data_IF_087734318676
#
_entry.id   IF_087734318676
#
_cell.length_a   1.000
_cell.length_b   1.000
_cell.length_c   1.000
_cell.angle_alpha   90.00
_cell.angle_beta   90.00
_cell.angle_gamma   90.00
#
_symmetry.space_group_name_H-M   'P 1'
#
loop_
_entity.id
_entity.type
_entity.pdbx_description
1 polymer ?
#
# COMPACT_ATOMS: atom_id res chain seq x y z
N UNK A 1 18.45 3.70 -6.29
CA UNK A 1 19.28 2.88 -5.04
C UNK A 1 19.01 1.36 -5.71
N UNK A 2 17.55 1.39 -6.09
CA UNK A 2 17.42 -0.23 -6.88
C UNK A 2 17.84 -0.92 -7.54
N UNK A 3 18.14 0.20 -8.57
CA UNK A 3 18.72 0.29 -9.95
C UNK A 3 20.29 0.11 -9.57
N UNK A 4 20.95 0.53 -9.04
CA UNK A 4 22.07 0.71 -8.99
C UNK A 4 22.89 -0.55 -8.25
N UNK A 5 22.31 -1.08 -7.00
CA UNK A 5 22.76 -1.94 -5.91
C UNK A 5 22.48 -3.52 -6.26
N UNK A 6 23.16 -4.27 -6.27
CA UNK A 6 22.61 -5.44 -6.34
C UNK A 6 22.81 -5.92 -5.18
N UNK A 7 21.43 -6.77 -4.48
CA UNK A 7 21.37 -7.34 -3.10
C UNK A 7 20.46 -8.60 -2.83
N UNK A 8 20.33 -9.21 -2.39
CA UNK A 8 19.77 -10.87 -2.02
C UNK A 8 18.26 -10.22 -1.38
N UNK A 9 19.04 -9.29 -0.53
CA UNK A 9 17.22 -8.67 0.17
C UNK A 9 17.73 -7.15 0.19
N UNK A 10 16.08 -6.16 0.18
CA UNK A 10 16.25 -4.72 0.42
C UNK A 10 15.68 -5.04 1.45
N UNK A 11 15.89 -3.18 2.61
CA UNK A 11 14.74 -3.31 3.63
C UNK A 11 15.07 -1.50 3.13
N UNK A 12 13.54 -1.61 3.30
CA UNK A 12 13.15 0.42 3.41
C UNK A 12 12.56 0.27 4.97
N UNK A 13 13.00 1.72 5.69
CA UNK A 13 12.29 2.15 6.54
C UNK A 13 12.55 3.45 6.58
N UNK A 14 11.57 4.45 7.54
CA UNK A 14 11.34 5.46 7.74
C UNK A 14 12.61 5.75 9.13
N UNK A 15 13.05 6.90 8.72
CA UNK A 15 14.20 7.24 9.77
C UNK A 15 13.79 8.10 10.74
N UNK A 16 12.55 7.82 11.84
CA UNK A 16 11.72 8.65 12.39
C UNK A 16 11.50 8.26 13.81
N UNK A 17 12.39 7.05 14.35
CA UNK A 17 12.00 6.53 15.43
C UNK A 17 11.05 5.80 15.58
N UNK A 18 10.57 5.18 14.76
CA UNK A 18 8.77 4.78 14.61
C UNK A 18 9.03 3.23 14.69
N UNK A 19 9.78 2.63 14.17
CA UNK A 19 10.19 1.30 13.63
C UNK A 19 11.31 1.15 14.44
N UNK A 20 10.80 -0.47 15.15
CA UNK A 20 12.20 -0.93 15.68
C UNK A 20 13.12 -1.82 14.82
N UNK A 21 14.52 -1.40 15.25
CA UNK A 21 15.22 -2.06 14.21
C UNK A 21 15.53 -3.73 13.49
N UNK A 22 15.25 -3.91 15.10
CA UNK A 22 15.37 -5.56 15.42
C UNK A 22 14.32 -6.73 14.70
N UNK A 23 12.92 -6.08 13.83
CA UNK A 23 12.45 -6.73 12.92
C UNK A 23 13.13 -6.71 11.74
N UNK A 24 13.75 -5.64 11.34
CA UNK A 24 14.41 -5.75 9.73
C UNK A 24 15.34 -7.16 9.50
N UNK A 25 16.01 -7.81 10.55
CA UNK A 25 16.32 -9.04 10.66
C UNK A 25 15.09 -10.31 10.24
N UNK A 26 14.13 -10.05 11.19
CA UNK A 26 13.22 -11.00 10.67
C UNK A 26 12.43 -11.27 9.08
N UNK A 27 12.42 -9.56 8.78
CA UNK A 27 11.67 -9.10 7.62
C UNK A 27 12.55 -9.85 6.39
N UNK A 28 13.88 -9.86 6.63
CA UNK A 28 14.76 -10.20 5.58
C UNK A 28 14.97 -11.54 5.64
N UNK A 29 14.87 -12.92 6.66
CA UNK A 29 14.70 -13.74 6.89
C UNK A 29 13.51 -14.38 5.73
N UNK A 30 12.50 -13.71 6.30
CA UNK A 30 11.26 -13.64 5.36
C UNK A 30 11.54 -13.65 3.55
N UNK A 31 12.37 -13.17 3.46
CA UNK A 31 12.58 -12.78 1.94
C UNK A 31 14.05 -13.90 1.47
N UNK A 32 14.34 -14.72 2.27
CA UNK A 32 15.87 -15.33 1.85
C UNK A 32 15.52 -16.44 2.42
N UNK A 33 14.37 -16.90 2.84
CA UNK A 33 14.06 -18.47 3.07
C UNK A 33 12.92 -18.84 3.00
N UNK A 34 11.78 -17.55 3.30
CA UNK A 34 10.31 -18.26 2.50
C UNK A 34 10.08 -17.80 1.15
N UNK A 35 11.69 -16.98 0.20
CA UNK A 35 11.42 -16.79 -1.04
C UNK A 35 9.85 -15.17 -0.99
N UNK A 36 9.79 -14.60 0.20
CA UNK A 36 8.84 -13.54 -0.26
C UNK A 36 9.37 -12.56 -1.18
N UNK A 37 8.53 -12.11 -1.97
CA UNK A 37 8.80 -11.14 -2.84
C UNK A 37 9.01 -9.31 -1.94
N UNK A 38 8.08 -9.51 -1.51
CA UNK A 38 7.45 -8.36 -0.52
C UNK A 38 7.38 -8.98 0.79
N UNK A 39 7.98 -8.07 1.93
CA UNK A 39 7.45 -8.17 3.25
C UNK A 39 7.24 -7.11 3.45
N UNK A 40 5.64 -7.22 4.15
CA UNK A 40 5.31 -5.45 4.97
C UNK A 40 5.21 -5.50 6.24
N UNK A 41 5.40 -4.58 6.94
CA UNK A 41 5.98 -4.51 8.23
C UNK A 41 4.00 -4.18 8.61
N UNK A 42 3.39 -4.98 9.72
CA UNK A 42 1.82 -4.86 9.63
C UNK A 42 2.28 -4.40 11.00
N UNK A 43 2.02 -2.81 11.06
CA UNK A 43 1.51 -2.07 12.29
C UNK A 43 0.12 -2.29 13.32
N UNK A 44 -0.84 -2.58 12.29
CA UNK A 44 -2.54 -2.35 12.50
C UNK A 44 -2.79 -3.75 13.04
N UNK A 45 -2.15 -4.61 13.49
CA UNK A 45 -2.40 -6.02 14.23
C UNK A 45 -1.43 -5.58 15.62
N UNK A 46 -0.52 -4.70 15.60
CA UNK A 46 -0.46 -5.08 17.08
C UNK A 46 -0.75 -3.68 18.14
N UNK A 47 0.22 -2.63 18.60
CA UNK A 47 0.06 -1.77 19.09
C UNK A 47 -0.69 -0.14 19.04
N UNK A 48 -0.33 -0.15 17.58
CA UNK A 48 -0.82 0.88 16.45
C UNK A 48 -2.31 1.65 17.18
N UNK A 49 -3.11 0.93 17.32
CA UNK A 49 -4.23 1.77 17.50
C UNK A 49 -3.95 2.16 19.28
N UNK A 50 -3.38 1.40 19.99
CA UNK A 50 -3.41 1.73 21.39
C UNK A 50 -2.35 3.11 21.33
N UNK A 51 -1.78 3.31 20.86
CA UNK A 51 -0.50 4.70 20.85
C UNK A 51 -1.19 5.55 19.84
N UNK A 52 -1.74 5.31 18.77
CA UNK A 52 -2.39 6.03 17.53
C UNK A 52 -3.30 6.78 17.91
N UNK A 53 -4.09 7.76 18.76
CA UNK A 53 -5.29 8.07 19.18
C UNK A 53 -5.99 8.93 17.82
N UNK A 54 -5.35 8.89 17.04
CA UNK A 54 -6.10 9.87 15.71
C UNK A 54 -7.45 9.32 14.47
N UNK A 55 -8.24 9.27 15.38
CA UNK A 55 -10.16 8.65 14.55
C UNK A 55 -10.22 8.74 13.32
N UNK A 56 -9.32 9.86 12.67
CA UNK A 56 -9.80 10.21 11.21
C UNK A 56 -8.60 9.42 10.30
N UNK A 57 -7.53 9.19 10.64
CA UNK A 57 -6.23 9.15 9.89
C UNK A 57 -6.51 7.58 10.17
N UNK A 58 -7.20 6.73 10.94
CA UNK A 58 -7.28 5.18 11.04
C UNK A 58 -8.60 4.96 10.17
N UNK A 59 -9.41 5.76 10.06
CA UNK A 59 -10.27 5.57 9.06
C UNK A 59 -9.90 5.62 7.64
N UNK A 60 -9.27 6.79 7.42
CA UNK A 60 -8.43 6.94 5.78
C UNK A 60 -7.54 5.42 6.11
N UNK A 61 -6.88 5.10 6.91
CA UNK A 61 -5.51 3.68 6.64
C UNK A 61 -6.99 2.52 6.13
N UNK A 62 -8.01 2.43 6.87
CA UNK A 62 -9.28 1.61 6.47
C UNK A 62 -9.35 1.53 4.72
N UNK A 63 -10.10 2.95 4.46
CA UNK A 63 -10.87 2.91 2.89
C UNK A 63 -9.77 2.64 2.01
N UNK A 64 -8.44 3.35 2.00
CA UNK A 64 -7.44 2.99 1.44
C UNK A 64 -7.61 1.78 1.13
N UNK A 65 -7.02 0.45 2.59
CA UNK A 65 -7.20 -1.25 2.28
C UNK A 65 -7.97 -1.47 1.92
N UNK A 66 -9.41 -1.13 2.14
CA UNK A 66 -10.44 -2.07 2.04
C UNK A 66 -10.71 -1.73 0.09
N UNK A 67 -10.13 -0.78 -0.14
CA UNK A 67 -10.20 -0.07 -1.71
C UNK A 67 -9.19 -1.23 -2.20
N UNK A 68 -7.92 -1.22 -1.89
CA UNK A 68 -6.92 -1.75 -2.93
C UNK A 68 -7.39 -3.59 -2.62
N UNK A 69 -6.98 -4.14 -1.36
CA UNK A 69 -8.22 -5.23 -1.23
C UNK A 69 -8.91 -5.54 -2.04
N UNK A 70 -9.94 -4.87 -2.52
CA UNK A 70 -10.97 -5.01 -3.09
C UNK A 70 -10.85 -5.23 -4.53
N UNK A 71 -10.33 -3.97 -4.77
CA UNK A 71 -9.85 -3.64 -6.35
C UNK A 71 -8.75 -4.75 -7.43
N UNK A 72 -8.14 -5.23 -6.10
CA UNK A 72 -6.84 -5.76 -6.64
C UNK A 72 -7.11 -6.99 -6.16
N UNK A 73 -8.28 -7.73 -5.63
CA UNK A 73 -8.06 -8.81 -5.02
C UNK A 73 -7.34 -9.56 -4.19
N UNK A 74 -6.44 -8.62 -2.82
CA UNK A 74 -5.37 -8.64 -2.15
C UNK A 74 -6.05 -9.10 -0.74
N UNK A 75 -4.73 -9.63 0.56
CA UNK A 75 -5.04 -9.41 1.79
C UNK A 75 -3.93 -8.89 2.79
N UNK A 76 -3.38 -7.77 2.04
CA UNK A 76 -2.25 -7.01 2.29
C UNK A 76 -2.99 -6.43 3.75
N UNK A 77 -2.08 -6.23 5.10
CA UNK A 77 -2.97 -6.02 5.99
C UNK A 77 -2.40 -4.28 6.58
N UNK A 78 -1.31 -4.27 6.51
CA UNK A 78 -0.70 -2.74 6.16
C UNK A 78 -0.45 -2.01 5.06
N UNK A 79 -1.15 -1.01 4.46
CA UNK A 79 -0.81 -0.71 2.90
C UNK A 79 0.63 0.34 2.96
N UNK A 80 0.17 1.27 3.83
CA UNK A 80 0.57 2.51 4.13
C UNK A 80 1.84 2.68 5.42
N UNK A 81 2.12 1.65 5.30
CA UNK A 81 3.47 1.32 5.95
C UNK A 81 4.71 1.61 5.50
N UNK A 82 5.64 2.30 5.74
CA UNK A 82 6.95 2.38 5.59
C UNK A 82 8.10 1.41 5.49
N UNK A 83 8.03 0.54 6.36
CA UNK A 83 9.06 -0.72 6.80
C UNK A 83 8.50 -1.76 6.37
N UNK A 84 9.50 -2.16 5.46
CA UNK A 84 9.22 -2.94 4.39
C UNK A 84 10.54 -3.74 3.39
N UNK A 85 10.53 -5.06 3.46
CA UNK A 85 11.90 -5.74 3.00
C UNK A 85 11.47 -6.32 1.28
N UNK A 86 11.99 -6.09 0.27
CA UNK A 86 12.11 -6.84 -1.03
C UNK A 86 13.09 -7.69 -1.22
N UNK A 87 12.51 -8.87 -2.43
CA UNK A 87 13.54 -9.46 -2.88
C UNK A 87 14.51 -8.69 -4.07
N UNK A 88 15.34 -9.35 -4.59
CA UNK A 88 15.76 -8.49 -6.05
C UNK A 88 15.27 -8.38 -6.79
N UNK A 89 14.37 -9.69 -7.34
CA UNK A 89 12.94 -9.67 -9.00
C UNK A 89 12.52 -8.21 -8.44
N UNK A 90 11.59 -7.81 -7.59
CA UNK A 90 10.72 -7.18 -6.30
C UNK A 90 11.28 -5.86 -7.38
N UNK A 91 12.73 -5.45 -6.52
CA UNK A 91 13.48 -4.28 -6.50
C UNK A 91 14.03 -3.86 -8.04
N UNK A 92 14.34 -4.60 -8.89
CA UNK A 92 14.03 -4.73 -10.22
C UNK A 92 13.31 -4.56 -11.17
N UNK A 93 12.57 -4.79 -10.90
CA UNK A 93 11.06 -5.04 -11.94
C UNK A 93 10.01 -3.82 -10.97
N UNK A 94 10.38 -2.99 -10.30
CA UNK A 94 9.40 -1.54 -9.38
C UNK A 94 10.04 -1.11 -10.76
N UNK A 95 8.91 -0.16 -11.24
CA UNK A 95 8.89 1.18 -11.93
C UNK A 95 9.23 2.72 -11.05
N UNK A 96 8.60 3.00 -10.21
CA UNK A 96 9.06 4.09 -9.04
C UNK A 96 8.04 5.05 -9.91
N UNK A 97 6.63 5.03 -10.09
CA UNK A 97 5.67 5.96 -10.70
C UNK A 97 5.38 7.31 -9.72
N UNK A 98 5.18 6.95 -8.83
CA UNK A 98 4.63 7.90 -7.75
C UNK A 98 5.94 8.48 -6.80
N UNK A 99 5.50 9.95 -6.32
CA UNK A 99 6.56 10.76 -5.68
C UNK A 99 5.69 11.05 -4.49
N UNK A 100 6.29 10.59 -3.02
CA UNK A 100 5.91 10.90 -1.51
C UNK A 100 5.19 9.90 -0.89
N UNK A 101 4.55 9.84 -0.65
CA UNK A 101 3.39 8.60 0.35
C UNK A 101 2.50 8.01 -0.67
N UNK A 102 2.31 8.12 -2.21
CA UNK A 102 1.97 7.08 -2.83
C UNK A 102 2.41 5.82 -3.10
N UNK A 103 4.01 6.01 -2.89
CA UNK A 103 4.87 5.14 -2.75
C UNK A 103 4.47 3.77 -2.43
N UNK A 104 4.41 3.74 -0.99
CA UNK A 104 3.89 2.43 -0.36
C UNK A 104 2.67 1.59 -0.94
N UNK A 105 1.65 2.62 -1.42
CA UNK A 105 0.42 1.70 -2.16
C UNK A 105 1.24 1.04 -3.58
N UNK A 106 1.84 2.11 -4.51
CA UNK A 106 2.21 1.41 -5.66
C UNK A 106 2.73 0.31 -5.72
N UNK A 107 3.81 0.17 -4.56
CA UNK A 107 4.61 -1.11 -4.50
C UNK A 107 3.70 -2.05 -3.91
N UNK A 108 2.38 -1.91 -3.16
CA UNK A 108 1.54 -3.10 -2.74
C UNK A 108 0.63 -3.26 -3.72
N UNK A 109 0.48 -2.76 -4.89
CA UNK A 109 -0.44 -2.70 -6.36
C UNK A 109 0.71 -3.73 -7.15
N UNK A 110 1.35 -3.20 -7.17
CA UNK A 110 2.82 -4.16 -8.02
C UNK A 110 3.13 -5.55 -7.44
N UNK A 111 3.20 -5.40 -6.31
CA UNK A 111 3.16 -7.24 -6.25
C UNK A 111 2.35 -7.68 -6.49
N UNK A 112 0.92 -7.29 -6.12
CA UNK A 112 0.00 -8.04 -6.59
C UNK A 112 0.01 -8.01 -7.86
N UNK A 113 0.09 -6.93 -8.67
CA UNK A 113 -0.59 -7.31 -10.21
C UNK A 113 0.80 -8.64 -10.82
N UNK A 114 2.04 -8.29 -10.42
CA UNK A 114 3.17 -9.43 -10.70
C UNK A 114 3.11 -10.74 -10.12
N UNK A 115 1.96 -10.89 -9.35
CA UNK A 115 1.54 -12.36 -8.32
C UNK A 115 2.58 -12.67 -7.66
N UNK A 116 3.39 -11.26 -6.99
CA UNK A 116 4.59 -11.61 -6.18
C UNK A 116 3.91 -12.27 -4.70
N UNK A 117 4.92 -12.99 -4.70
CA UNK A 117 4.79 -13.67 -2.63
C UNK A 117 4.70 -12.12 -1.62
N UNK A 118 3.80 -11.90 -0.87
CA UNK A 118 3.27 -11.11 0.25
C UNK A 118 3.30 -11.64 1.14
N UNK A 119 4.21 -11.18 2.36
CA UNK A 119 4.13 -11.72 3.34
C UNK A 119 4.04 -10.28 4.33
N UNK A 120 3.27 -10.69 5.66
CA UNK A 120 3.35 -9.55 6.39
C UNK A 120 3.84 -10.16 7.96
N UNK A 121 4.68 -9.45 8.02
CA UNK A 121 5.33 -9.12 9.38
C UNK A 121 4.85 -8.53 10.14
N UNK A 122 3.90 -8.73 11.84
CA UNK A 122 3.53 -8.11 13.19
C UNK A 122 4.72 -7.34 13.67
N UNK A 123 4.55 -6.16 13.46
CA UNK A 123 5.85 -5.46 13.92
C UNK A 123 5.03 -4.28 15.46
N UNK A 124 5.65 -3.96 16.42
CA UNK A 124 5.61 -2.75 17.40
C UNK A 124 5.56 -1.08 16.85
N UNK A 125 4.79 -0.44 16.36
CA UNK A 125 4.77 1.03 16.89
C UNK A 125 4.83 1.87 17.89
N UNK A 126 5.80 2.61 18.13
CA UNK A 126 6.33 3.83 18.54
C UNK A 126 5.91 5.01 18.30
N UNK A 127 5.29 5.64 19.19
CA UNK A 127 4.94 6.85 19.02
C UNK A 127 6.22 7.62 19.02
N UNK A 128 6.36 8.62 18.28
CA UNK A 128 7.35 9.99 17.82
C UNK A 128 7.67 10.13 18.76
N UNK A 129 8.93 10.61 18.72
CA UNK A 129 9.68 11.34 20.07
C UNK A 129 9.09 12.45 19.71
N UNK A 130 8.88 13.25 20.91
CA UNK A 130 8.26 14.60 21.44
C UNK A 130 9.14 15.71 20.70
N UNK A 131 8.39 16.71 19.95
CA UNK A 131 8.81 17.71 19.19
C UNK A 131 8.88 17.09 17.59
N UNK A 132 8.52 15.56 17.62
CA UNK A 132 8.71 15.59 16.18
C UNK A 132 7.11 15.41 15.49
N UNK A 133 7.13 16.48 14.12
CA UNK A 133 5.33 16.89 13.48
C UNK A 133 5.66 15.82 12.53
N UNK A 134 4.64 15.50 12.35
CA UNK A 134 3.99 14.75 10.81
C UNK A 134 4.25 15.12 10.13
N UNK A 135 4.72 15.17 9.17
CA UNK A 135 4.59 16.13 7.77
C UNK A 135 2.95 15.75 6.95
N UNK A 136 2.16 14.70 7.29
CA UNK A 136 1.66 13.82 6.65
C UNK A 136 0.05 15.03 6.73
N UNK A 137 -0.43 15.51 5.93
CA UNK A 137 -1.62 16.01 5.98
C UNK A 137 -3.17 14.91 5.55
N UNK A 138 -3.66 14.82 6.59
CA UNK A 138 -4.49 13.85 6.21
C UNK A 138 -5.34 13.86 5.03
N UNK A 139 -5.89 15.02 5.06
CA UNK A 139 -6.91 15.31 4.00
C UNK A 139 -6.85 15.46 2.31
N UNK A 140 -5.36 16.24 2.70
CA UNK A 140 -4.50 16.26 1.06
C UNK A 140 -4.08 14.92 0.82
N UNK A 141 -2.76 14.09 1.61
CA UNK A 141 -2.26 13.46 1.00
C UNK A 141 -3.35 12.29 1.13
N UNK A 142 -4.50 11.73 1.63
CA UNK A 142 -5.58 11.29 1.96
C UNK A 142 -6.20 11.27 0.03
N UNK A 143 -6.52 12.45 -0.42
CA UNK A 143 -6.42 12.50 -1.83
C UNK A 143 -5.95 12.18 -2.90
N UNK A 144 -4.95 12.44 -2.95
CA UNK A 144 -3.71 12.03 -3.11
C UNK A 144 -3.37 10.68 -3.50
N UNK A 145 -3.55 9.80 -2.60
CA UNK A 145 -3.94 8.48 -2.29
C UNK A 145 -4.56 7.98 -3.37
N UNK A 146 -5.67 8.40 -2.93
CA UNK A 146 -6.84 8.30 -3.36
C UNK A 146 -7.24 8.06 -5.20
N UNK A 147 -6.73 9.44 -5.52
CA UNK A 147 -6.28 9.39 -7.20
C UNK A 147 -5.53 8.75 -7.64
N UNK A 148 -4.21 8.04 -6.95
CA UNK A 148 -3.45 7.75 -7.08
C UNK A 148 -3.56 5.53 -7.25
N UNK A 149 -4.64 5.51 -6.72
CA UNK A 149 -5.26 4.49 -6.56
C UNK A 149 -6.41 3.80 -7.86
N UNK A 150 -7.05 4.97 -7.88
CA UNK A 150 -7.91 5.46 -9.44
C UNK A 150 -6.64 5.10 -11.03
N UNK A 151 -6.05 5.85 -10.89
CA UNK A 151 -4.78 5.96 -11.55
C UNK A 151 -4.27 4.61 -11.94
N UNK A 152 -3.85 3.65 -10.75
CA UNK A 152 -3.13 2.63 -11.07
C UNK A 152 -3.93 1.53 -11.35
N UNK A 153 -5.64 1.58 -10.87
CA UNK A 153 -6.71 0.84 -11.31
C UNK A 153 -6.57 1.21 -12.68
N UNK A 154 -6.63 2.02 -13.59
CA UNK A 154 -6.83 2.57 -14.86
C UNK A 154 -5.94 2.06 -15.35
N UNK A 155 -4.41 1.54 -14.57
CA UNK A 155 -3.39 1.33 -15.19
C UNK A 155 -3.35 -0.36 -15.82
N UNK A 156 -3.17 -0.62 -14.10
CA UNK A 156 -3.03 -2.01 -13.98
C UNK A 156 -4.31 -3.00 -14.64
N UNK A 157 -5.45 -2.72 -14.35
CA UNK A 157 -6.71 -3.15 -14.57
C UNK A 157 -7.62 -2.49 -15.45
N UNK A 158 -7.03 -1.83 -16.71
CA UNK A 158 -8.00 -0.97 -18.07
C UNK A 158 -9.03 -2.18 -18.10
N UNK A 159 -9.31 -2.96 -18.26
CA UNK A 159 -10.59 -4.04 -18.85
C UNK A 159 -11.72 -3.47 -17.79
N UNK A 160 -11.52 -3.77 -16.75
CA UNK A 160 -12.52 -3.71 -15.25
C UNK A 160 -12.94 -2.30 -15.26
N UNK A 161 -11.80 -1.53 -15.41
CA UNK A 161 -12.12 -0.10 -14.77
C UNK A 161 -13.11 0.45 -15.68
N UNK A 162 -12.50 0.67 -17.03
CA UNK A 162 -13.27 0.67 -18.38
C UNK A 162 -14.71 0.09 -18.47
N UNK A 163 -14.52 -1.11 -18.56
CA UNK A 163 -15.67 -2.17 -18.67
C UNK A 163 -16.96 -1.69 -17.43
N UNK A 164 -16.31 -1.16 -15.92
CA UNK A 164 -16.94 -0.47 -14.85
C UNK A 164 -18.27 0.36 -15.53
N UNK A 165 -17.29 1.50 -15.61
CA UNK A 165 -17.50 2.98 -16.30
C UNK A 165 -18.72 2.16 -17.26
N UNK A 166 -18.60 1.49 -18.61
CA UNK A 166 -19.56 1.49 -19.36
C UNK A 166 -20.38 0.49 -18.96
N UNK A 167 -20.73 -0.39 -18.10
CA UNK A 167 -22.21 -1.31 -17.34
C UNK A 167 -22.67 0.09 -16.33
N UNK A 168 -22.28 0.88 -15.67
CA UNK A 168 -22.91 2.60 -15.57
C UNK A 168 -23.92 2.90 -16.51
N UNK A 169 -23.10 3.76 -17.18
CA UNK A 169 -23.33 4.47 -18.44
C UNK A 169 -24.75 3.35 -18.99
N UNK A 170 -24.28 2.17 -19.35
CA UNK A 170 -25.37 1.74 -19.66
C UNK A 170 -26.98 1.13 -18.93
N UNK A 171 -26.69 1.20 -17.90
CA UNK A 171 -27.05 1.07 -16.61
C UNK A 171 -28.06 2.45 -16.97
N UNK A 172 -27.36 3.51 -16.52
CA UNK A 172 -28.22 5.06 -16.58
C UNK A 172 -29.27 5.35 -17.71
N UNK A 173 -28.77 4.93 -19.03
CA UNK A 173 -29.14 5.08 -20.22
C UNK A 173 -30.78 4.13 -20.43
N UNK A 174 -30.63 2.99 -19.72
CA UNK A 174 -32.06 1.96 -19.63
C UNK A 174 -32.69 2.86 -18.63
N UNK A 175 -32.42 3.16 -17.65
CA UNK A 175 -33.13 3.91 -16.41
C UNK A 175 -33.87 5.21 -16.74
N UNK A 176 -33.25 5.79 -17.83
CA UNK A 176 -33.74 7.54 -18.66
C UNK A 176 -34.55 7.41 -19.73
N UNK A 177 -34.44 5.49 -20.35
CA UNK A 177 -34.95 5.44 -21.55
C UNK A 177 -36.89 4.90 -20.52
N UNK A 178 -36.82 4.42 -19.61
CA UNK A 178 -37.98 3.77 -18.85
C UNK A 178 -39.24 4.99 -18.82
N UNK A 179 -39.20 6.06 -17.99
CA UNK A 179 -39.95 6.70 -18.30
C UNK A 179 -40.65 7.52 -19.65
N UNK A 180 -39.39 7.29 -20.79
CA UNK A 180 -40.18 8.07 -22.37
C UNK A 180 -41.19 6.77 -22.96
N UNK A 181 -41.35 5.66 -22.36
CA UNK A 181 -42.42 4.33 -22.86
C UNK A 181 -43.31 4.68 -21.80
#
# INVERSE_FOLDING_TARGET
MFREIDAKAYIMVDGDYTYQAEYGRKMVDCVLQKNADMVVGDRLSSTYFKENKRPFHNFGNSIVRASINFLFHTEIKDIMTGYRAFSFQFAKSFPVLSRGFEIETEMSIHAVDKNMQVENVVIEYRDRPAGSESKLNTYSDGMKVLKTIMRLFRTYKPLAYFGTIAAVLALLSVIFVIPVF
#
